data_IF_159955207024
#
_entry.id   IF_159955207024
#
_cell.length_a   1.000
_cell.length_b   1.000
_cell.length_c   1.000
_cell.angle_alpha   90.00
_cell.angle_beta   90.00
_cell.angle_gamma   90.00
#
_symmetry.space_group_name_H-M   'P 1'
#
loop_
_entity.id
_entity.type
_entity.pdbx_description
1 polymer ?
#
# COMPACT_ATOMS: atom_id res chain seq x y z
N UNK A 1 4.73 -5.15 74.67
CA UNK A 1 3.95 -3.88 74.23
C UNK A 1 4.40 -3.90 73.13
N UNK A 2 3.98 -4.00 71.57
CA UNK A 2 4.56 -3.64 70.12
C UNK A 2 4.34 -2.04 69.95
N UNK A 3 5.45 -1.59 69.57
CA UNK A 3 5.48 -0.21 69.69
C UNK A 3 5.12 0.23 68.30
N UNK A 4 4.73 0.99 67.51
CA UNK A 4 4.07 1.90 66.29
C UNK A 4 4.89 1.79 64.99
N UNK A 5 4.73 1.43 64.07
CA UNK A 5 5.55 1.46 62.87
C UNK A 5 5.14 2.85 62.77
N UNK A 6 6.27 3.62 62.28
CA UNK A 6 5.55 5.01 61.37
C UNK A 6 5.33 4.78 59.86
N UNK A 7 4.77 5.96 59.30
CA UNK A 7 4.42 5.40 57.89
C UNK A 7 5.30 5.21 56.72
N UNK A 8 5.50 4.61 55.66
CA UNK A 8 6.86 4.15 55.27
C UNK A 8 7.08 5.65 53.83
N UNK A 9 8.08 6.24 53.79
CA UNK A 9 8.62 7.34 52.91
C UNK A 9 8.77 6.52 51.84
N UNK A 10 7.73 7.11 50.50
CA UNK A 10 7.92 7.02 49.24
C UNK A 10 9.17 6.55 48.78
N UNK A 11 9.52 5.41 48.40
CA UNK A 11 10.88 4.49 47.59
C UNK A 11 10.52 5.28 46.27
N UNK A 12 11.40 5.55 46.05
CA UNK A 12 11.82 6.33 45.12
C UNK A 12 12.21 5.51 43.38
N UNK A 13 11.85 4.75 43.13
CA UNK A 13 11.87 3.95 42.22
C UNK A 13 12.83 4.35 40.94
N UNK A 14 13.88 3.11 41.10
CA UNK A 14 14.79 3.37 40.14
C UNK A 14 14.25 3.40 39.13
N UNK A 15 15.25 4.26 38.24
CA UNK A 15 15.25 4.76 37.15
C UNK A 15 15.99 3.73 36.36
N UNK A 16 15.31 2.98 35.59
CA UNK A 16 15.76 1.30 34.78
C UNK A 16 15.98 2.45 33.75
N UNK A 17 17.45 2.38 33.44
CA UNK A 17 17.41 3.35 31.95
C UNK A 17 17.27 2.63 30.66
N UNK A 18 16.33 2.60 30.35
CA UNK A 18 15.42 2.00 29.01
C UNK A 18 16.45 3.44 27.92
N UNK A 19 17.02 2.97 27.14
CA UNK A 19 17.78 3.78 26.35
C UNK A 19 16.61 3.97 24.95
N UNK A 20 16.49 5.44 24.78
CA UNK A 20 15.46 5.86 23.99
C UNK A 20 16.07 4.90 22.62
N UNK A 21 14.88 3.81 21.84
CA UNK A 21 14.87 3.28 20.76
C UNK A 21 15.25 4.05 19.59
N UNK A 22 16.14 4.07 19.09
CA UNK A 22 16.19 5.40 17.72
C UNK A 22 14.67 4.82 16.28
N UNK A 23 14.15 5.92 17.39
CA UNK A 23 12.44 6.12 16.22
C UNK A 23 13.30 6.45 14.85
N UNK A 24 12.54 5.73 13.50
CA UNK A 24 12.65 5.74 12.68
C UNK A 24 12.25 7.09 11.87
N UNK A 25 12.41 7.94 11.21
CA UNK A 25 11.90 8.96 10.88
C UNK A 25 10.72 8.93 10.11
N UNK A 26 10.00 9.90 10.62
CA UNK A 26 7.88 9.62 9.74
C UNK A 26 8.38 9.76 8.48
N UNK A 27 7.34 8.83 7.59
CA UNK A 27 7.86 8.66 6.05
C UNK A 27 6.50 9.58 5.91
N UNK A 28 6.68 10.81 4.70
CA UNK A 28 5.75 11.77 4.38
C UNK A 28 4.56 10.67 3.34
N UNK A 29 3.44 10.91 3.21
CA UNK A 29 2.27 11.00 2.37
C UNK A 29 2.91 11.52 0.96
N UNK A 30 3.49 10.95 0.31
CA UNK A 30 4.53 11.29 -0.81
C UNK A 30 3.38 11.52 -2.18
N UNK A 31 3.36 12.98 -2.39
CA UNK A 31 2.32 13.34 -3.64
C UNK A 31 2.97 13.26 -4.77
N UNK A 32 4.29 13.20 -5.14
CA UNK A 32 4.70 12.44 -6.48
C UNK A 32 5.35 11.40 -6.59
N UNK A 33 4.10 10.13 -6.50
CA UNK A 33 4.60 8.91 -6.61
C UNK A 33 3.92 8.58 -8.26
N UNK A 34 3.70 9.36 -8.65
CA UNK A 34 3.58 8.63 -10.64
C UNK A 34 4.77 9.91 -11.10
N UNK A 35 4.97 9.18 -12.36
CA UNK A 35 5.54 9.97 -12.67
C UNK A 35 5.20 11.11 -13.78
N UNK A 36 5.86 12.28 -12.89
CA UNK A 36 5.15 13.62 -13.77
C UNK A 36 6.29 14.74 -14.52
N UNK A 37 6.25 15.29 -15.53
CA UNK A 37 7.16 16.54 -16.23
C UNK A 37 6.83 17.50 -15.26
N UNK A 38 7.84 18.89 -15.45
CA UNK A 38 7.73 20.34 -15.01
C UNK A 38 7.94 20.52 -13.43
N UNK A 39 8.53 19.56 -12.82
CA UNK A 39 8.97 19.85 -11.17
C UNK A 39 10.25 19.63 -11.24
N UNK A 40 11.11 20.89 -10.12
CA UNK A 40 12.07 21.45 -10.45
C UNK A 40 12.83 21.64 -9.62
N UNK A 41 12.12 21.14 -8.24
CA UNK A 41 12.41 21.18 -7.21
C UNK A 41 13.03 20.47 -6.48
N UNK A 42 13.53 19.13 -6.79
CA UNK A 42 14.06 17.54 -6.45
C UNK A 42 15.30 17.94 -5.58
N UNK A 43 15.66 16.97 -4.87
CA UNK A 43 16.83 16.63 -4.07
C UNK A 43 17.05 15.43 -4.66
N UNK A 44 18.85 14.77 -4.74
CA UNK A 44 19.47 14.27 -4.72
C UNK A 44 20.73 13.48 -3.92
N UNK A 45 21.55 12.23 -3.52
CA UNK A 45 22.33 12.20 -2.94
C UNK A 45 23.65 12.01 -3.88
N UNK A 46 24.47 13.20 -3.63
CA UNK A 46 25.46 13.87 -4.12
C UNK A 46 26.34 13.31 -2.80
N UNK A 47 26.91 12.52 -2.31
CA UNK A 47 27.50 12.00 -1.36
C UNK A 47 27.34 10.54 -0.31
N UNK A 48 28.48 9.47 -0.21
CA UNK A 48 29.65 9.24 -0.97
C UNK A 48 29.90 9.64 -3.16
N UNK A 49 29.01 8.83 -2.92
CA UNK A 49 28.72 8.53 -4.69
C UNK A 49 27.59 9.47 -5.09
N UNK A 50 27.44 9.86 -6.25
CA UNK A 50 26.69 10.98 -6.99
C UNK A 50 25.62 9.77 -7.59
N UNK A 51 24.41 10.02 -6.93
CA UNK A 51 23.16 8.85 -7.89
C UNK A 51 22.67 10.23 -8.81
N UNK A 52 22.27 10.20 -9.74
CA UNK A 52 21.58 11.02 -10.89
C UNK A 52 20.28 10.39 -11.10
N UNK A 53 20.12 9.32 -10.67
CA UNK A 53 18.77 8.95 -11.12
C UNK A 53 17.95 8.33 -9.63
N UNK A 54 18.29 8.83 -8.65
CA UNK A 54 17.77 9.03 -7.05
C UNK A 54 17.01 10.18 -7.07
N UNK A 55 15.88 10.85 -7.26
CA UNK A 55 15.17 11.76 -7.02
C UNK A 55 14.15 11.72 -5.80
N UNK A 56 14.38 12.95 -4.78
CA UNK A 56 13.56 13.04 -3.76
C UNK A 56 12.62 14.15 -3.65
N UNK A 57 11.40 14.17 -4.01
CA UNK A 57 10.67 15.27 -3.46
C UNK A 57 10.85 16.15 -2.49
N UNK A 58 10.42 17.55 -1.76
CA UNK A 58 10.76 18.33 -1.37
C UNK A 58 9.59 17.48 0.11
N UNK A 59 8.49 17.19 -0.01
CA UNK A 59 7.73 16.29 0.99
C UNK A 59 8.50 15.58 1.90
N UNK A 60 9.07 14.27 0.99
CA UNK A 60 10.19 13.65 1.32
C UNK A 60 11.31 13.62 1.94
N UNK A 61 11.92 14.57 1.49
CA UNK A 61 12.91 14.90 1.89
C UNK A 61 13.25 15.83 3.35
N UNK A 62 12.26 16.79 3.33
CA UNK A 62 11.95 17.53 4.82
C UNK A 62 11.15 16.59 5.80
N UNK A 63 10.50 15.77 5.96
CA UNK A 63 9.83 14.70 6.71
C UNK A 63 11.15 13.22 7.31
N UNK A 64 11.42 13.03 6.26
CA UNK A 64 12.26 12.03 6.66
C UNK A 64 13.60 11.96 6.44
N UNK A 65 14.48 12.84 5.90
CA UNK A 65 15.85 13.18 5.52
C UNK A 65 16.54 14.49 6.00
N UNK A 66 16.12 15.49 6.13
CA UNK A 66 16.10 16.90 7.09
C UNK A 66 16.40 16.42 8.69
N UNK A 67 15.48 15.86 8.60
CA UNK A 67 16.28 16.13 10.14
C UNK A 67 17.10 15.07 10.72
N UNK A 68 17.83 14.58 9.79
CA UNK A 68 19.05 13.27 10.29
C UNK A 68 20.02 13.93 9.87
N UNK A 69 20.92 12.83 10.49
CA UNK A 69 22.57 13.23 9.84
C UNK A 69 22.88 12.97 8.32
N UNK A 70 21.70 12.25 7.62
CA UNK A 70 22.43 11.84 6.30
C UNK A 70 21.40 13.33 5.41
N UNK A 71 20.77 13.87 5.83
CA UNK A 71 20.59 15.32 5.07
C UNK A 71 21.90 16.18 4.01
N UNK A 72 23.26 15.96 5.04
CA UNK A 72 24.46 16.30 4.49
C UNK A 72 25.12 15.49 3.10
N UNK A 73 24.46 14.49 2.93
CA UNK A 73 24.58 13.54 1.73
C UNK A 73 23.44 14.04 0.58
N UNK A 74 22.24 14.72 0.73
CA UNK A 74 21.79 15.61 -0.08
C UNK A 74 22.37 16.66 -0.63
N UNK A 75 21.95 17.24 -1.85
CA UNK A 75 21.70 18.51 -2.23
C UNK A 75 20.43 18.64 -3.32
N UNK A 76 20.04 19.68 -3.59
CA UNK A 76 18.64 20.14 -4.67
C UNK A 76 19.39 19.60 -6.39
N UNK A 77 18.79 19.40 -6.99
CA UNK A 77 18.89 18.56 -8.13
C UNK A 77 19.12 20.18 -9.08
N UNK A 78 19.41 20.29 -10.34
CA UNK A 78 19.36 21.19 -11.23
C UNK A 78 17.83 21.08 -12.07
N UNK A 79 17.64 21.81 -12.78
CA UNK A 79 16.07 21.92 -13.20
C UNK A 79 16.34 20.91 -14.37
N UNK A 80 15.48 19.99 -14.17
CA UNK A 80 15.34 18.74 -15.58
C UNK A 80 15.03 19.24 -16.78
N UNK A 81 15.58 18.92 -17.76
CA UNK A 81 15.15 18.98 -18.97
C UNK A 81 13.67 18.81 -19.07
N UNK A 82 13.43 19.87 -20.21
CA UNK A 82 11.76 19.88 -20.63
C UNK A 82 11.23 18.99 -21.34
N UNK A 83 10.33 17.96 -20.37
CA UNK A 83 9.11 17.20 -20.85
C UNK A 83 9.79 15.68 -20.35
N UNK A 84 10.96 16.12 -19.26
CA UNK A 84 11.33 14.64 -18.78
C UNK A 84 10.44 14.50 -17.41
N UNK A 85 9.85 13.35 -17.49
CA UNK A 85 9.02 12.74 -16.16
C UNK A 85 9.42 12.14 -15.06
N UNK A 86 9.95 12.71 -13.77
CA UNK A 86 10.33 12.15 -13.16
C UNK A 86 9.08 11.64 -11.60
N UNK A 87 8.87 10.72 -11.00
CA UNK A 87 8.34 10.79 -9.82
C UNK A 87 9.65 10.48 -8.46
N UNK A 88 9.17 10.64 -7.42
CA UNK A 88 9.66 10.60 -6.03
C UNK A 88 10.29 9.07 -5.74
N UNK A 89 11.61 8.81 -5.64
CA UNK A 89 12.10 7.40 -5.55
C UNK A 89 11.65 7.03 -3.91
N UNK A 90 11.34 8.27 -2.80
CA UNK A 90 10.99 7.59 -1.74
C UNK A 90 9.93 7.75 -1.74
N UNK A 91 8.91 7.12 -2.38
CA UNK A 91 7.95 6.65 -2.85
C UNK A 91 7.71 5.23 -2.90
N UNK A 92 8.67 4.75 -3.20
CA UNK A 92 9.16 3.05 -3.62
C UNK A 92 9.45 2.50 -2.16
N UNK A 93 8.89 1.18 -2.33
CA UNK A 93 8.73 0.32 -1.12
C UNK A 93 9.96 -0.17 -0.35
N UNK A 94 10.74 -0.28 -1.85
CA UNK A 94 12.14 -1.09 -1.38
C UNK A 94 13.22 0.49 -0.96
N UNK A 95 13.06 1.29 -1.64
CA UNK A 95 13.51 2.38 -0.94
C UNK A 95 13.14 2.81 0.22
N UNK A 96 11.85 2.57 1.14
CA UNK A 96 11.87 2.99 2.41
C UNK A 96 12.23 2.24 3.18
N UNK A 97 12.43 0.72 2.80
CA UNK A 97 12.53 -0.31 3.74
C UNK A 97 14.44 -0.35 3.68
N UNK A 98 14.63 0.18 2.71
CA UNK A 98 16.39 0.35 2.87
C UNK A 98 16.56 1.56 3.87
N UNK A 99 16.11 2.56 3.34
CA UNK A 99 15.81 3.58 4.47
C UNK A 99 15.95 3.17 5.87
N UNK A 100 14.63 2.64 6.46
CA UNK A 100 14.52 1.89 7.80
C UNK A 100 15.55 1.18 8.39
N UNK A 101 15.92 0.58 7.76
CA UNK A 101 16.97 -0.55 7.61
C UNK A 101 18.56 0.10 7.95
N UNK A 102 18.94 1.23 6.71
CA UNK A 102 19.93 1.61 7.01
C UNK A 102 20.28 2.90 8.24
N UNK A 103 19.06 3.26 8.77
CA UNK A 103 18.99 4.65 9.80
C UNK A 103 18.92 3.24 10.68
N UNK A 104 18.10 2.47 10.77
CA UNK A 104 18.50 1.35 12.28
C UNK A 104 20.11 1.08 12.62
N UNK A 105 20.63 0.26 11.39
CA UNK A 105 21.52 0.19 11.31
C UNK A 105 22.72 1.19 11.99
N UNK A 106 22.69 2.31 11.66
CA UNK A 106 23.61 3.42 11.59
C UNK A 106 24.45 3.45 10.46
N UNK A 107 24.37 2.98 9.29
CA UNK A 107 25.12 3.12 8.13
C UNK A 107 25.91 3.93 7.78
N UNK A 108 27.08 4.67 7.70
CA UNK A 108 27.70 5.70 7.59
C UNK A 108 27.24 6.92 6.35
N UNK A 109 26.79 5.91 5.37
CA UNK A 109 26.83 6.21 3.98
C UNK A 109 24.95 5.94 3.08
N UNK A 110 24.85 6.51 2.24
CA UNK A 110 23.69 6.10 1.29
C UNK A 110 24.12 4.93 0.28
N UNK A 111 24.84 4.53 0.16
CA UNK A 111 25.01 3.50 -0.92
C UNK A 111 23.97 2.55 -1.43
N UNK A 112 23.59 2.02 0.38
CA UNK A 112 22.13 0.87 -0.11
C UNK A 112 21.39 1.68 -0.56
N UNK A 113 20.94 3.00 -0.91
CA UNK A 113 19.69 3.58 -1.15
C UNK A 113 19.88 3.63 -3.08
N UNK A 114 21.11 3.74 -3.28
CA UNK A 114 21.70 3.84 -4.42
C UNK A 114 21.46 2.29 -4.92
N UNK A 115 21.92 1.52 -4.65
CA UNK A 115 21.75 -0.12 -5.21
C UNK A 115 20.47 -0.02 -5.10
N UNK A 116 19.71 0.11 -4.43
CA UNK A 116 18.63 0.00 -4.75
C UNK A 116 17.74 -0.18 -5.88
N UNK A 117 17.96 1.38 -6.34
CA UNK A 117 17.16 2.19 -7.10
C UNK A 117 17.93 1.37 -8.58
N UNK A 118 18.86 1.02 -8.81
CA UNK A 118 20.24 0.81 -9.76
C UNK A 118 19.65 -0.96 -9.89
N UNK A 119 18.80 -1.24 -9.21
CA UNK A 119 18.85 -2.88 -9.80
C UNK A 119 18.11 -3.40 -10.65
N UNK A 120 18.53 -3.98 -11.52
CA UNK A 120 17.81 -4.83 -12.27
C UNK A 120 17.77 -6.33 -12.82
N UNK A 121 16.61 -7.15 -12.52
CA UNK A 121 16.10 -8.66 -12.57
C UNK A 121 16.27 -8.86 -13.84
N UNK A 122 17.07 -9.93 -13.91
CA UNK A 122 16.61 -10.34 -15.29
C UNK A 122 15.17 -11.19 -16.22
N UNK A 123 14.11 -11.28 -15.07
CA UNK A 123 12.90 -11.70 -15.22
C UNK A 123 11.98 -10.09 -14.68
N UNK A 124 12.92 -9.27 -14.53
CA UNK A 124 11.64 -8.32 -14.90
C UNK A 124 11.87 -7.63 -13.14
N UNK A 125 10.94 -6.61 -13.26
CA UNK A 125 10.52 -6.00 -11.77
C UNK A 125 8.89 -7.19 -11.33
N UNK A 126 8.84 -6.53 -9.95
CA UNK A 126 7.97 -7.90 -9.61
C UNK A 126 5.96 -7.38 -10.00
N UNK A 127 5.80 -8.74 -10.20
CA UNK A 127 4.89 -8.28 -10.90
C UNK A 127 3.59 -7.72 -10.42
N UNK A 128 3.55 -8.36 -8.87
CA UNK A 128 2.65 -7.28 -8.14
C UNK A 128 2.47 -5.82 -7.42
N UNK A 129 3.95 -5.22 -8.21
CA UNK A 129 3.96 -3.82 -7.87
C UNK A 129 3.99 -2.93 -9.25
N UNK A 130 3.67 -3.51 -10.24
CA UNK A 130 3.11 -3.05 -11.32
C UNK A 130 1.91 -2.82 -11.19
N UNK A 131 2.10 -1.46 -11.15
CA UNK A 131 0.64 -0.35 -10.77
C UNK A 131 -0.59 0.13 -11.98
N UNK A 132 0.41 -0.16 -13.53
CA UNK A 132 -0.64 -0.40 -14.58
C UNK A 132 -0.96 -1.54 -14.67
N UNK A 133 -0.72 -2.47 -14.31
CA UNK A 133 -1.12 -4.01 -14.53
C UNK A 133 -2.76 -3.85 -13.81
N UNK A 134 -3.39 -4.30 -14.87
CA UNK A 134 -5.44 -4.42 -14.46
C UNK A 134 -5.51 -5.02 -13.02
N UNK A 135 -4.99 -6.42 -13.38
CA UNK A 135 -5.36 -7.35 -11.46
C UNK A 135 -4.82 -5.89 -10.57
N UNK A 136 -3.77 -5.93 -10.76
CA UNK A 136 -3.43 -5.02 -9.46
C UNK A 136 -4.09 -3.90 -9.05
N UNK A 137 -4.79 -3.72 -10.25
CA UNK A 137 -5.50 -2.47 -9.89
C UNK A 137 -7.01 -2.40 -9.35
N UNK A 138 -7.29 -4.00 -9.62
CA UNK A 138 -7.91 -4.78 -9.07
C UNK A 138 -8.04 -5.39 -7.57
N UNK A 139 -6.80 -5.46 -7.23
CA UNK A 139 -6.57 -5.39 -5.57
C UNK A 139 -6.38 -7.08 -5.69
N UNK A 140 -5.82 -7.45 -6.62
CA UNK A 140 -5.66 -9.05 -7.33
C UNK A 140 -4.11 -9.05 -7.22
N UNK A 141 -3.65 -10.51 -7.41
CA UNK A 141 -1.87 -10.51 -7.52
C UNK A 141 -2.04 -11.38 -8.84
N UNK A 142 -1.55 -10.81 -10.16
CA UNK A 142 -1.24 -10.98 -11.47
C UNK A 142 -0.30 -12.33 -11.18
N UNK A 143 -0.62 -13.28 -12.08
CA UNK A 143 0.38 -14.93 -12.37
C UNK A 143 1.64 -14.36 -13.43
N UNK A 144 2.76 -14.56 -13.26
CA UNK A 144 3.91 -14.71 -14.10
C UNK A 144 4.27 -16.22 -14.08
N UNK A 145 4.76 -16.31 -15.25
CA UNK A 145 5.84 -17.79 -15.62
C UNK A 145 7.08 -17.42 -15.25
N UNK A 146 7.68 -17.83 -13.66
CA UNK A 146 8.66 -17.02 -13.52
C UNK A 146 9.78 -18.17 -12.19
N UNK A 147 11.24 -17.71 -12.10
CA UNK A 147 11.60 -18.33 -11.17
C UNK A 147 11.83 -18.36 -9.87
N UNK A 148 10.26 -19.19 -8.76
CA UNK A 148 9.90 -18.83 -7.46
C UNK A 148 11.20 -19.29 -6.45
N UNK A 149 11.37 -18.76 -5.52
CA UNK A 149 11.67 -18.56 -4.46
C UNK A 149 10.79 -19.26 -3.08
N UNK A 150 10.88 -19.68 -2.39
CA UNK A 150 10.43 -20.55 -1.07
C UNK A 150 11.12 -20.12 0.36
N UNK A 151 10.65 -19.84 1.39
CA UNK A 151 11.52 -20.00 2.55
C UNK A 151 11.88 -21.81 2.43
N UNK A 152 12.94 -21.99 3.38
CA UNK A 152 13.14 -23.02 3.58
C UNK A 152 13.07 -23.72 5.49
N UNK A 153 12.23 -24.47 6.08
CA UNK A 153 11.71 -24.66 7.08
C UNK A 153 13.08 -25.11 8.13
N UNK A 154 13.36 -24.83 8.31
CA UNK A 154 15.16 -24.85 9.30
C UNK A 154 15.19 -26.18 10.30
N UNK A 155 13.65 -26.42 10.89
CA UNK A 155 13.10 -27.43 11.73
C UNK A 155 12.48 -28.89 10.57
N UNK A 156 11.82 -29.04 9.15
CA UNK A 156 11.91 -30.03 8.36
C UNK A 156 12.75 -30.22 7.41
N UNK A 157 13.45 -29.00 7.10
CA UNK A 157 14.00 -29.36 5.76
C UNK A 157 13.07 -28.91 4.34
N UNK A 158 11.85 -28.62 4.54
CA UNK A 158 10.84 -29.03 3.73
C UNK A 158 10.51 -26.92 3.04
N UNK A 159 10.19 -27.47 1.54
CA UNK A 159 9.88 -26.00 1.41
C UNK A 159 8.36 -25.19 2.13
N UNK A 160 8.22 -23.89 2.13
CA UNK A 160 6.94 -23.10 2.85
C UNK A 160 6.35 -22.77 1.51
N UNK A 161 5.76 -23.51 0.74
CA UNK A 161 5.03 -23.35 -0.83
C UNK A 161 3.85 -22.62 -0.53
N UNK A 162 3.31 -22.26 0.46
CA UNK A 162 2.71 -20.90 0.78
C UNK A 162 2.89 -19.93 0.71
N UNK A 163 4.33 -19.97 0.58
CA UNK A 163 4.41 -18.17 0.25
C UNK A 163 6.23 -18.52 -0.87
N UNK A 164 5.35 -18.30 -1.87
CA UNK A 164 6.22 -17.73 -3.44
C UNK A 164 6.60 -16.54 -3.32
N UNK A 165 8.06 -16.13 -3.77
CA UNK A 165 8.90 -15.01 -3.68
C UNK A 165 9.26 -15.21 -5.23
N UNK A 166 9.06 -13.92 -5.59
CA UNK A 166 10.11 -13.39 -7.58
C UNK A 166 11.22 -13.09 -7.39
N UNK A 167 11.63 -13.35 -7.94
CA UNK A 167 13.60 -13.21 -7.78
C UNK A 167 13.74 -11.87 -7.27
N UNK A 168 13.50 -10.90 -8.16
CA UNK A 168 13.54 -9.09 -8.11
C UNK A 168 13.23 -8.95 -6.38
N UNK A 169 12.36 -9.46 -5.66
CA UNK A 169 11.71 -9.29 -4.40
C UNK A 169 12.97 -9.86 -3.28
N UNK A 170 13.47 -11.00 -3.74
CA UNK A 170 14.95 -11.36 -3.28
C UNK A 170 15.67 -10.69 -3.29
N UNK A 171 16.12 -10.43 -4.74
CA UNK A 171 17.13 -9.62 -4.83
C UNK A 171 17.41 -8.28 -3.77
N UNK A 172 16.44 -8.15 -3.90
CA UNK A 172 15.72 -6.68 -2.95
C UNK A 172 16.44 -6.77 -1.30
N UNK A 173 15.67 -8.20 -0.91
CA UNK A 173 15.96 -8.37 0.73
C UNK A 173 17.50 -9.17 0.74
N UNK A 174 18.19 -9.72 -0.57
CA UNK A 174 19.38 -10.20 -0.47
C UNK A 174 20.09 -9.10 -0.05
N UNK A 175 19.55 -7.64 -0.92
CA UNK A 175 20.69 -6.57 -0.97
C UNK A 175 20.57 -5.67 0.59
N UNK A 176 19.24 -5.37 0.98
CA UNK A 176 19.25 -4.92 2.30
C UNK A 176 19.44 -5.59 3.47
N UNK A 177 19.31 -7.11 3.76
CA UNK A 177 19.79 -7.71 4.31
C UNK A 177 20.82 -9.19 4.49
N UNK A 178 22.11 -8.71 3.99
CA UNK A 178 22.98 -9.67 3.38
C UNK A 178 23.01 -10.81 4.30
N UNK A 179 22.78 -11.18 5.80
CA UNK A 179 22.86 -11.59 6.65
C UNK A 179 22.10 -13.04 6.27
N UNK A 180 21.23 -12.84 5.78
CA UNK A 180 20.00 -13.24 5.34
C UNK A 180 20.11 -14.43 4.03
N UNK A 181 20.93 -13.95 3.63
CA UNK A 181 21.28 -14.34 2.41
C UNK A 181 21.16 -16.01 2.28
N UNK A 182 20.10 -16.87 1.15
CA UNK A 182 19.96 -18.38 1.19
C UNK A 182 19.12 -18.44 1.63
N UNK A 183 18.27 -17.96 2.68
CA UNK A 183 16.93 -18.46 3.29
C UNK A 183 16.08 -18.74 2.25
N UNK A 184 16.32 -18.10 1.56
CA UNK A 184 15.16 -17.96 0.14
C UNK A 184 15.76 -19.59 -0.92
N UNK A 185 15.07 -20.17 -1.29
CA UNK A 185 15.73 -21.47 -2.01
C UNK A 185 14.49 -21.53 -3.45
N UNK A 186 15.40 -21.85 -4.50
CA UNK A 186 14.66 -21.77 -5.98
C UNK A 186 13.36 -22.98 -6.05
N UNK A 187 12.08 -22.82 -5.78
CA UNK A 187 11.06 -23.41 -5.99
C UNK A 187 10.81 -24.48 -7.26
N UNK A 188 10.39 -25.79 -7.35
CA UNK A 188 10.06 -26.41 -8.34
C UNK A 188 11.47 -26.99 -9.02
N UNK A 189 12.46 -27.16 -8.09
CA UNK A 189 14.10 -27.58 -8.08
C UNK A 189 14.82 -26.17 -9.55
N UNK A 190 14.02 -24.75 -9.41
CA UNK A 190 14.43 -23.54 -10.12
C UNK A 190 14.09 -23.86 -11.40
N UNK A 191 12.60 -24.50 -11.60
CA UNK A 191 12.23 -24.45 -13.25
C UNK A 191 10.96 -22.77 -12.69
N UNK A 192 11.25 -22.77 -14.33
CA UNK A 192 10.01 -21.02 -14.48
C UNK A 192 8.68 -22.10 -14.11
N UNK A 193 7.66 -21.23 -13.34
CA UNK A 193 6.56 -21.70 -13.21
C UNK A 193 5.23 -20.51 -13.17
N UNK A 194 4.28 -20.87 -13.75
CA UNK A 194 3.02 -20.11 -13.24
C UNK A 194 3.10 -19.76 -11.54
N UNK A 195 3.04 -18.46 -11.03
CA UNK A 195 2.44 -18.87 -9.74
C UNK A 195 2.69 -17.15 -9.83
N UNK A 196 2.22 -16.64 -8.38
CA UNK A 196 2.39 -14.54 -7.59
C UNK A 196 3.32 -14.76 -6.96
N UNK A 197 3.84 -13.02 -6.63
CA UNK A 197 4.69 -13.26 -5.65
C UNK A 197 3.56 -12.89 -4.20
N UNK A 198 3.68 -13.74 -3.69
CA UNK A 198 2.71 -13.75 -2.25
C UNK A 198 3.40 -12.86 -0.66
N UNK A 199 4.89 -12.20 -1.41
CA UNK A 199 5.37 -11.57 -0.50
C UNK A 199 4.76 -10.11 -0.88
N UNK A 200 4.55 -9.71 -1.82
CA UNK A 200 3.49 -8.35 -2.54
C UNK A 200 2.24 -8.40 -2.32
N UNK A 201 1.87 -8.14 -1.34
CA UNK A 201 0.12 -8.81 -1.39
C UNK A 201 -0.45 -7.08 -1.68
N UNK A 202 -0.87 -6.45 -3.01
CA UNK A 202 -1.23 -4.93 -2.86
C UNK A 202 -2.56 -4.63 -2.17
N UNK A 203 -2.25 -3.72 -1.48
CA UNK A 203 -3.47 -2.79 -0.76
C UNK A 203 -3.72 -3.42 0.56
N UNK A 204 -2.63 -4.50 1.06
CA UNK A 204 -2.49 -5.08 2.58
C UNK A 204 -1.58 -4.96 3.07
N UNK A 205 -1.54 -4.70 4.68
CA UNK A 205 -0.36 -4.79 5.06
C UNK A 205 0.35 -5.63 5.57
N UNK A 206 0.06 -6.66 5.02
CA UNK A 206 0.24 -7.82 4.91
C UNK A 206 1.81 -8.28 4.79
N UNK A 207 2.03 -7.38 3.27
CA UNK A 207 3.57 -6.97 2.76
C UNK A 207 4.63 -6.68 3.85
N UNK A 208 3.90 -5.20 4.53
CA UNK A 208 4.81 -4.95 5.33
C UNK A 208 5.19 -6.16 6.62
N UNK A 209 4.25 -6.49 7.36
CA UNK A 209 4.17 -7.42 8.47
C UNK A 209 5.44 -8.79 7.81
N UNK A 210 5.16 -8.71 6.78
CA UNK A 210 6.21 -9.82 6.45
C UNK A 210 7.93 -9.25 6.60
N UNK A 211 7.82 -8.04 6.02
CA UNK A 211 8.91 -7.67 5.88
C UNK A 211 9.33 -7.38 7.18
N UNK A 212 8.68 -6.69 8.38
CA UNK A 212 8.97 -6.97 9.87
C UNK A 212 9.47 -8.03 10.08
N UNK A 213 9.06 -8.91 9.56
CA UNK A 213 9.39 -10.90 10.28
C UNK A 213 10.52 -10.38 9.68
N UNK A 214 11.10 -10.20 8.33
CA UNK A 214 12.36 -10.48 7.79
C UNK A 214 13.72 -9.03 8.79
N UNK A 215 13.25 -7.96 9.01
CA UNK A 215 14.04 -7.29 9.39
C UNK A 215 14.13 -7.46 10.65
N UNK A 216 13.55 -8.00 11.37
CA UNK A 216 14.12 -8.36 13.29
C UNK A 216 14.68 -9.92 13.21
N UNK A 217 14.27 -10.99 12.15
CA UNK A 217 15.16 -11.90 11.86
C UNK A 217 16.67 -11.40 11.62
N UNK A 218 16.65 -10.50 10.95
CA UNK A 218 18.03 -10.00 10.19
C UNK A 218 18.93 -9.05 11.25
N UNK A 219 17.76 -8.26 11.99
CA UNK A 219 18.84 -7.47 13.55
C UNK A 219 19.48 -8.29 14.38
N UNK A 220 18.33 -9.48 15.10
CA UNK A 220 19.02 -10.69 15.52
C UNK A 220 19.82 -11.31 15.04
N UNK A 221 20.11 -11.52 14.03
CA UNK A 221 21.42 -12.15 13.37
C UNK A 221 22.51 -11.34 13.30
N UNK A 222 22.90 -10.20 13.43
CA UNK A 222 23.20 -9.41 13.18
C UNK A 222 24.29 -8.92 15.09
N UNK A 223 22.89 -8.83 16.17
CA UNK A 223 22.98 -9.23 17.05
C UNK A 223 23.69 -10.04 17.81
N UNK A 224 23.48 -11.57 17.51
CA UNK A 224 23.79 -12.82 17.92
C UNK A 224 24.58 -13.53 17.49
N UNK A 225 24.91 -13.19 16.09
CA UNK A 225 25.76 -14.03 15.44
C UNK A 225 24.90 -15.33 14.98
N UNK A 226 23.77 -15.87 14.90
CA UNK A 226 23.23 -16.89 15.07
C UNK A 226 21.55 -16.49 14.14
N UNK A 227 21.77 -17.13 12.77
CA UNK A 227 20.91 -17.01 11.70
C UNK A 227 19.44 -17.92 12.52
N UNK A 228 18.86 -17.20 13.28
CA UNK A 228 17.69 -17.92 13.53
C UNK A 228 16.25 -17.45 13.14
N UNK A 229 16.11 -18.34 11.90
CA UNK A 229 14.95 -18.06 11.15
C UNK A 229 13.49 -18.86 11.31
N UNK A 230 13.40 -19.43 12.24
CA UNK A 230 12.22 -20.43 13.15
C UNK A 230 11.32 -19.05 13.23
N UNK A 231 11.22 -18.01 14.02
CA UNK A 231 9.93 -17.35 13.81
C UNK A 231 9.85 -16.91 12.73
N UNK A 232 10.47 -16.37 11.76
CA UNK A 232 9.83 -15.94 10.63
C UNK A 232 9.06 -17.37 9.84
N UNK A 233 9.57 -18.37 9.98
CA UNK A 233 8.79 -19.57 9.02
C UNK A 233 7.64 -19.55 9.62
N UNK A 234 7.89 -19.97 11.38
CA UNK A 234 6.25 -19.76 11.99
C UNK A 234 5.17 -18.99 11.35
N UNK A 235 5.62 -17.67 11.75
CA UNK A 235 5.05 -16.46 10.66
C UNK A 235 4.54 -16.78 9.54
N UNK A 236 5.07 -17.04 8.70
CA UNK A 236 4.47 -17.45 7.15
C UNK A 236 3.97 -18.01 7.50
N UNK A 237 4.29 -20.04 7.82
CA UNK A 237 3.51 -20.87 8.03
C UNK A 237 1.67 -20.79 8.41
N UNK A 238 1.99 -19.66 9.24
CA UNK A 238 0.67 -19.22 10.13
C UNK A 238 -0.14 -18.14 8.82
N UNK A 239 0.39 -17.59 8.49
CA UNK A 239 -0.36 -16.81 7.93
C UNK A 239 -0.27 -16.33 6.35
N UNK A 240 0.96 -17.16 5.17
CA UNK A 240 0.51 -17.26 4.05
C UNK A 240 -0.59 -17.97 3.68
N UNK A 241 -1.40 -19.14 4.04
CA UNK A 241 -2.44 -19.97 3.94
C UNK A 241 -3.70 -18.99 4.09
N UNK A 242 -3.78 -17.97 4.86
CA UNK A 242 -4.77 -17.39 5.48
C UNK A 242 -5.49 -16.54 4.44
N UNK A 243 -6.63 -16.70 3.55
CA UNK A 243 -6.26 -15.24 2.90
C UNK A 243 -6.91 -13.62 3.48
N UNK A 244 -6.14 -12.24 2.89
CA UNK A 244 -6.34 -11.19 3.45
C UNK A 244 -7.77 -11.05 3.47
N UNK A 245 -8.07 -10.27 4.59
CA UNK A 245 -9.25 -9.37 5.13
C UNK A 245 -9.40 -8.54 3.84
N UNK A 246 -11.20 -8.98 3.55
CA UNK A 246 -11.62 -8.34 2.25
C UNK A 246 -12.08 -6.77 2.53
N UNK A 247 -12.08 -6.83 3.96
CA UNK A 247 -12.13 -5.22 4.22
C UNK A 247 -13.35 -5.21 4.08
N UNK A 248 -14.14 -3.82 3.80
CA UNK A 248 -15.54 -3.34 3.08
C UNK A 248 -15.81 -3.96 2.06
N UNK A 249 -15.27 -4.78 1.37
CA UNK A 249 -15.50 -5.71 0.26
C UNK A 249 -16.50 -6.76 0.05
N UNK A 250 -17.27 -6.63 -0.66
CA UNK A 250 -18.26 -8.02 -0.17
C UNK A 250 -17.28 -9.43 -1.50
N UNK A 251 -17.28 -10.33 -0.54
CA UNK A 251 -16.34 -11.60 -1.20
C UNK A 251 -17.54 -12.72 -0.71
N UNK A 252 -17.27 -13.16 -2.23
CA UNK A 252 -17.71 -14.83 -2.04
C UNK A 252 -17.24 -16.03 -1.91
N UNK A 253 -17.51 -17.39 -2.00
CA UNK A 253 -16.92 -18.58 -1.91
C UNK A 253 -15.84 -18.32 -0.94
N UNK A 254 -15.91 -17.54 0.23
CA UNK A 254 -14.48 -17.61 1.46
C UNK A 254 -15.50 -17.85 2.71
N UNK A 255 -14.56 -18.19 3.44
CA UNK A 255 -15.00 -18.79 4.98
C UNK A 255 -15.06 -17.73 5.80
N UNK A 256 -16.08 -17.83 6.17
CA UNK A 256 -16.50 -16.68 7.04
C UNK A 256 -17.21 -17.46 8.65
N UNK A 257 -16.93 -16.52 9.91
CA UNK A 257 -17.72 -16.67 10.97
C UNK A 257 -18.62 -15.74 11.15
N UNK A 258 -19.85 -16.32 11.57
CA UNK A 258 -21.13 -15.31 11.52
C UNK A 258 -21.66 -15.57 12.99
N UNK A 259 -22.88 -14.10 13.53
CA UNK A 259 -23.19 -14.50 15.12
C UNK A 259 -24.64 -15.31 14.41
N UNK A 260 -25.35 -16.19 15.10
CA UNK A 260 -26.77 -17.00 15.55
C UNK A 260 -27.50 -15.27 14.79
N UNK A 261 -28.64 -16.21 15.07
CA UNK A 261 -29.81 -15.19 14.84
C UNK A 261 -30.06 -14.04 15.36
N UNK A 262 -29.43 -13.13 16.18
CA UNK A 262 -29.28 -12.13 16.97
C UNK A 262 -28.43 -10.80 16.16
N UNK A 263 -27.57 -11.47 15.16
CA UNK A 263 -26.82 -10.40 14.24
C UNK A 263 -26.55 -11.01 13.28
N UNK A 264 -27.24 -11.35 12.58
CA UNK A 264 -26.24 -12.25 11.04
C UNK A 264 -25.71 -11.33 10.12
N UNK A 265 -25.88 -10.16 10.34
CA UNK A 265 -24.78 -9.33 9.54
C UNK A 265 -23.74 -9.46 9.69
N UNK A 266 -23.29 -8.95 11.09
CA UNK A 266 -22.34 -9.43 11.81
C UNK A 266 -21.25 -10.84 11.17
N UNK A 267 -20.81 -10.52 10.33
CA UNK A 267 -19.83 -11.89 9.66
C UNK A 267 -18.26 -11.17 10.01
N UNK A 268 -17.17 -12.48 9.82
CA UNK A 268 -15.52 -11.99 10.47
C UNK A 268 -14.89 -12.71 9.43
N UNK A 269 -14.30 -12.53 8.94
CA UNK A 269 -12.87 -13.78 7.85
C UNK A 269 -11.93 -13.59 8.66
N UNK A 270 -11.60 -15.12 8.48
CA UNK A 270 -10.66 -15.69 8.84
C UNK A 270 -9.21 -14.93 9.11
N UNK A 271 -8.83 -14.11 8.67
CA UNK A 271 -7.43 -13.38 9.26
C UNK A 271 -8.47 -12.56 10.47
N UNK A 272 -9.11 -11.41 10.44
CA UNK A 272 -9.33 -11.05 11.61
C UNK A 272 -10.32 -11.74 12.97
N UNK A 273 -11.10 -13.13 12.39
CA UNK A 273 -11.01 -14.07 13.25
C UNK A 273 -9.66 -14.56 14.15
N UNK A 274 -8.71 -14.87 13.53
CA UNK A 274 -7.35 -15.53 14.16
C UNK A 274 -7.01 -14.46 14.87
N UNK A 275 -7.00 -12.62 14.19
CA UNK A 275 -6.47 -11.75 15.01
C UNK A 275 -7.07 -10.87 16.13
N UNK A 276 -8.42 -10.96 16.20
CA UNK A 276 -9.04 -10.55 17.02
C UNK A 276 -10.13 -11.56 18.26
N UNK A 277 -10.55 -12.42 17.34
CA UNK A 277 -11.80 -13.39 18.25
C UNK A 277 -11.04 -14.56 19.07
N UNK A 278 -10.01 -15.32 18.47
CA UNK A 278 -9.10 -16.26 18.72
C UNK A 278 -8.63 -15.63 20.12
N UNK A 279 -7.60 -15.33 20.38
CA UNK A 279 -7.13 -14.41 21.45
C UNK A 279 -7.95 -14.15 22.56
N UNK A 280 -9.38 -13.75 22.10
CA UNK A 280 -10.02 -13.22 23.27
C UNK A 280 -11.08 -14.56 23.51
N UNK A 281 -10.81 -15.29 23.05
CA UNK A 281 -12.11 -16.73 23.45
C UNK A 281 -10.92 -17.67 24.42
N UNK A 282 -9.68 -17.17 24.13
CA UNK A 282 -8.59 -18.14 24.81
C UNK A 282 -8.54 -17.20 26.45
N UNK A 283 -9.12 -16.42 26.90
CA UNK A 283 -9.40 -15.83 27.82
C UNK A 283 -9.83 -16.47 28.88
N UNK A 284 -9.73 -16.55 30.58
CA UNK A 284 -10.19 -17.69 31.27
C UNK A 284 -11.35 -17.57 31.02
N UNK A 285 -11.96 -16.12 31.11
CA UNK A 285 -13.59 -15.90 31.38
C UNK A 285 -14.24 -14.89 29.91
N UNK A 286 -13.95 -15.76 28.92
CA UNK A 286 -14.68 -15.02 27.48
C UNK A 286 -15.87 -14.48 27.74
N UNK A 287 -16.43 -13.01 26.75
CA UNK A 287 -17.44 -12.81 27.06
C UNK A 287 -18.77 -13.34 26.31
N UNK A 288 -20.00 -13.09 27.39
CA UNK A 288 -21.33 -14.00 26.47
C UNK A 288 -21.68 -13.89 25.52
N UNK A 289 -21.34 -13.07 24.41
CA UNK A 289 -21.42 -12.90 23.33
C UNK A 289 -20.46 -13.90 22.07
N UNK A 290 -19.67 -14.41 22.88
CA UNK A 290 -19.20 -15.10 21.89
C UNK A 290 -20.24 -16.80 22.14
N UNK A 291 -20.69 -16.64 22.65
CA UNK A 291 -21.75 -17.88 22.69
C UNK A 291 -22.76 -17.87 21.43
N UNK A 292 -22.57 -16.60 20.81
CA UNK A 292 -23.66 -16.25 19.35
C UNK A 292 -22.51 -16.79 18.58
N UNK A 293 -21.46 -16.95 18.17
CA UNK A 293 -20.48 -16.58 17.18
C UNK A 293 -20.44 -18.32 16.87
N UNK A 294 -20.71 -18.72 15.38
CA UNK A 294 -20.96 -20.07 14.87
C UNK A 294 -19.14 -20.84 15.60
N UNK A 295 -19.08 -21.82 15.59
CA UNK A 295 -18.25 -22.60 16.52
C UNK A 295 -17.35 -22.99 14.95
N UNK A 296 -17.69 -22.78 13.61
CA UNK A 296 -16.94 -23.43 12.63
C UNK A 296 -17.20 -22.36 11.81
N UNK A 297 -16.65 -22.05 10.90
CA UNK A 297 -16.58 -21.00 9.72
C UNK A 297 -17.97 -21.88 8.68
N UNK A 298 -18.38 -20.93 8.06
CA UNK A 298 -19.63 -20.91 6.78
C UNK A 298 -19.03 -20.76 5.62
N UNK A 299 -19.08 -20.83 4.60
CA UNK A 299 -19.60 -20.18 3.22
C UNK A 299 -20.77 -19.71 3.06
N UNK A 300 -21.00 -18.54 3.34
CA UNK A 300 -22.11 -17.95 2.73
C UNK A 300 -22.42 -17.43 0.87
N UNK A 301 -23.93 -18.11 0.72
CA UNK A 301 -24.06 -18.19 -0.65
C UNK A 301 -23.71 -17.07 -1.23
N UNK A 302 -24.48 -15.63 -0.36
CA UNK A 302 -24.38 -14.53 -1.23
C UNK A 302 -23.36 -13.81 -0.54
N UNK A 303 -22.16 -13.97 -0.26
CA UNK A 303 -20.94 -13.50 -0.03
C UNK A 303 -20.70 -12.39 1.49
N UNK A 304 -20.12 -12.11 2.40
CA UNK A 304 -19.97 -11.20 3.37
C UNK A 304 -19.07 -10.29 3.23
N UNK A 305 -19.10 -9.21 3.99
CA UNK A 305 -17.92 -8.13 4.53
C UNK A 305 -17.28 -8.88 5.60
N UNK A 306 -15.77 -8.23 5.74
CA UNK A 306 -15.78 -8.27 7.67
C UNK A 306 -16.34 -7.42 8.02
N UNK A 307 -16.70 -7.29 9.29
CA UNK A 307 -17.18 -6.42 10.26
C UNK A 307 -16.00 -6.20 11.55
N UNK A 308 -15.06 -6.53 11.16
CA UNK A 308 -13.92 -6.59 12.51
C UNK A 308 -12.36 -5.89 11.41
N UNK A 309 -13.03 -5.22 10.19
CA UNK A 309 -11.94 -4.86 9.35
C UNK A 309 -11.32 -3.34 9.56
N UNK A 310 -11.74 -2.96 10.22
CA UNK A 310 -11.45 -0.86 11.33
C UNK A 310 -11.44 -1.22 12.31
N UNK A 311 -10.50 -0.05 13.36
CA UNK A 311 -10.83 0.01 14.42
C UNK A 311 -11.93 0.30 14.93
N UNK A 312 -12.84 1.36 13.57
CA UNK A 312 -14.16 1.69 14.51
C UNK A 312 -14.90 0.84 14.80
N UNK A 313 -15.19 -0.79 13.94
CA UNK A 313 -15.74 -1.83 13.68
C UNK A 313 -15.25 -2.63 14.96
N UNK A 314 -14.04 -2.64 15.12
CA UNK A 314 -13.66 -3.71 16.55
C UNK A 314 -13.93 -2.73 17.62
N UNK A 315 -14.57 -1.27 17.94
CA UNK A 315 -14.73 -1.17 19.09
C UNK A 315 -15.75 -1.33 19.03
N UNK A 316 -16.94 -1.44 18.24
CA UNK A 316 -17.95 -1.84 18.26
C UNK A 316 -18.63 -3.50 18.89
N UNK A 317 -17.70 -4.31 18.49
CA UNK A 317 -17.12 -5.23 18.84
C UNK A 317 -16.90 -5.56 20.30
N UNK A 318 -15.51 -4.42 20.42
CA UNK A 318 -15.38 -4.71 21.85
C UNK A 318 -16.10 -4.21 22.84
N UNK A 319 -17.07 -2.72 22.75
CA UNK A 319 -18.57 -2.42 23.48
C UNK A 319 -19.19 -3.69 23.83
N UNK A 320 -19.72 -4.71 22.62
CA UNK A 320 -20.74 -5.59 22.89
C UNK A 320 -20.27 -6.80 23.03
N UNK A 321 -18.90 -6.94 23.33
CA UNK A 321 -18.32 -7.72 24.38
C UNK A 321 -18.20 -7.30 25.93
N UNK A 322 -18.34 -6.26 26.54
CA UNK A 322 -18.47 -5.71 27.45
C UNK A 322 -19.62 -5.18 27.96
N UNK A 323 -20.18 -5.25 27.14
CA UNK A 323 -22.01 -4.46 27.43
C UNK A 323 -23.00 -5.96 27.62
N UNK A 324 -22.36 -6.75 26.43
CA UNK A 324 -23.82 -8.03 26.11
C UNK A 324 -25.08 -7.29 25.50
N UNK A 325 -24.68 -5.95 24.71
CA UNK A 325 -25.71 -5.58 24.08
C UNK A 325 -25.87 -5.82 22.39
N UNK A 326 -26.71 -7.24 22.29
CA UNK A 326 -26.60 -6.98 20.73
C UNK A 326 -27.15 -6.02 19.89
N UNK A 327 -28.36 -5.84 20.60
CA UNK A 327 -29.08 -5.18 19.57
C UNK A 327 -28.76 -3.44 19.06
N UNK A 328 -27.57 -3.12 20.27
CA UNK A 328 -26.69 -2.05 19.67
C UNK A 328 -25.64 -2.49 18.64
N UNK A 329 -25.14 -3.48 19.07
CA UNK A 329 -24.28 -3.69 17.82
C UNK A 329 -25.03 -4.23 16.41
N UNK A 330 -25.56 -4.87 16.47
CA UNK A 330 -26.69 -4.91 14.95
C UNK A 330 -27.11 -3.81 14.28
N UNK A 331 -27.64 -2.98 15.24
CA UNK A 331 -28.06 -1.44 15.09
C UNK A 331 -26.73 -0.58 14.26
N UNK A 332 -25.28 -0.62 14.65
CA UNK A 332 -25.11 -0.02 14.46
C UNK A 332 -24.10 -0.62 13.13
N UNK A 333 -24.22 -1.59 13.05
CA UNK A 333 -23.56 -2.71 11.56
C UNK A 333 -24.65 -2.70 10.56
N UNK A 334 -26.14 -2.59 10.83
CA UNK A 334 -26.91 -2.64 10.17
C UNK A 334 -26.78 -1.17 9.59
N UNK A 335 -26.78 -0.17 10.21
CA UNK A 335 -26.41 1.67 9.65
C UNK A 335 -25.01 1.79 8.72
N UNK A 336 -23.91 0.95 9.15
CA UNK A 336 -22.90 0.93 8.64
C UNK A 336 -23.58 0.26 6.67
N UNK A 337 -23.80 -0.87 6.75
CA UNK A 337 -23.82 -1.50 6.16
C UNK A 337 -24.88 -0.88 5.07
N UNK A 338 -25.80 -0.29 5.54
CA UNK A 338 -27.06 0.86 4.22
C UNK A 338 -25.69 1.90 3.78
N UNK A 339 -25.00 2.67 4.75
CA UNK A 339 -24.35 3.54 4.27
C UNK A 339 -23.20 3.22 3.23
N UNK A 340 -22.60 2.35 3.33
CA UNK A 340 -21.06 1.53 2.71
C UNK A 340 -22.40 1.19 1.39
N UNK A 341 -23.74 0.92 0.96
CA UNK A 341 -24.03 0.89 -0.30
C UNK A 341 -24.55 2.41 -0.74
N UNK A 342 -24.76 3.06 -0.01
CA UNK A 342 -25.18 4.19 -0.73
C UNK A 342 -23.67 5.08 -1.14
N UNK A 343 -22.72 4.87 0.03
CA UNK A 343 -21.38 5.48 -0.62
C UNK A 343 -20.76 4.70 -2.18
N UNK A 344 -20.97 3.34 -2.33
CA UNK A 344 -20.42 2.61 -3.50
C UNK A 344 -21.80 2.83 -4.50
N UNK A 345 -23.07 2.92 -4.19
CA UNK A 345 -23.79 3.43 -5.52
C UNK A 345 -23.55 4.76 -6.23
N UNK A 346 -22.92 5.72 -5.19
CA UNK A 346 -22.50 7.15 -5.17
C UNK A 346 -21.32 7.46 -6.24
N UNK A 347 -20.33 6.44 -5.45
CA UNK A 347 -19.13 6.10 -6.60
C UNK A 347 -19.05 6.09 -7.56
N UNK A 348 -19.48 4.46 -7.79
CA UNK A 348 -19.98 4.00 -8.85
C UNK A 348 -20.91 5.61 -10.01
N UNK A 349 -21.64 5.38 -9.89
CA UNK A 349 -21.65 7.06 -10.33
C UNK A 349 -21.11 7.64 -10.60
N UNK A 350 -20.34 8.53 -9.77
CA UNK A 350 -19.18 9.47 -10.05
C UNK A 350 -18.43 9.31 -11.09
N UNK A 351 -17.94 7.58 -11.08
CA UNK A 351 -16.72 7.42 -11.98
C UNK A 351 -16.59 7.08 -13.60
N UNK A 352 -18.63 6.45 -13.65
CA UNK A 352 -19.15 6.64 -14.99
C UNK A 352 -18.90 7.94 -15.08
N UNK A 353 -19.69 9.00 -14.55
CA UNK A 353 -19.27 10.70 -15.14
C UNK A 353 -18.21 10.92 -15.29
N UNK A 354 -16.89 10.85 -14.35
CA UNK A 354 -15.43 10.82 -14.68
C UNK A 354 -15.37 10.39 -16.24
N UNK A 355 -15.22 9.46 -16.42
CA UNK A 355 -15.08 8.17 -17.58
C UNK A 355 -15.72 9.13 -18.59
N UNK A 356 -17.01 9.15 -18.89
CA UNK A 356 -17.77 10.25 -20.26
C UNK A 356 -17.09 11.52 -20.16
N UNK A 357 -16.93 12.56 -18.86
CA UNK A 357 -16.20 13.55 -19.42
C UNK A 357 -14.66 13.75 -19.88
N UNK A 358 -14.03 12.48 -19.74
CA UNK A 358 -12.57 12.28 -20.51
C UNK A 358 -12.80 11.85 -21.66
N UNK A 359 -13.58 10.78 -21.82
CA UNK A 359 -13.96 10.62 -23.07
C UNK A 359 -14.67 11.69 -24.61
N UNK A 360 -15.51 13.17 -23.43
CA UNK A 360 -15.89 13.83 -24.09
C UNK A 360 -14.86 15.03 -24.41
N UNK A 361 -13.72 15.24 -23.45
CA UNK A 361 -12.57 15.75 -23.71
C UNK A 361 -12.08 15.39 -25.00
N UNK A 362 -11.59 14.71 -24.85
CA UNK A 362 -10.66 13.75 -25.72
C UNK A 362 -11.13 13.74 -27.54
N UNK A 363 -12.63 13.61 -27.76
CA UNK A 363 -13.49 13.98 -28.53
C UNK A 363 -12.67 15.64 -28.85
N UNK A 364 -13.13 16.20 -28.53
CA UNK A 364 -12.93 17.39 -28.71
C UNK A 364 -11.56 18.12 -28.78
N UNK A 365 -10.79 17.51 -28.48
CA UNK A 365 -9.27 17.68 -28.72
C UNK A 365 -9.16 17.02 -30.19
N UNK A 366 -9.35 15.73 -30.79
CA UNK A 366 -9.41 15.25 -31.67
C UNK A 366 -10.01 16.02 -32.74
N UNK A 367 -11.58 16.97 -32.63
CA UNK A 367 -11.77 17.33 -33.71
C UNK A 367 -11.35 18.56 -33.75
N UNK A 368 -10.67 19.65 -32.87
CA UNK A 368 -9.52 20.69 -32.66
C UNK A 368 -8.44 20.58 -33.61
N UNK A 369 -7.98 18.96 -33.44
CA UNK A 369 -6.81 19.04 -34.52
C UNK A 369 -7.31 18.56 -35.86
N UNK A 370 -8.50 18.09 -36.22
CA UNK A 370 -8.75 17.98 -37.71
C UNK A 370 -9.06 19.03 -38.02
N UNK A 371 -10.01 20.12 -37.18
CA UNK A 371 -10.13 21.62 -37.72
C UNK A 371 -9.25 22.55 -37.62
N UNK A 372 -8.17 22.32 -37.15
CA UNK A 372 -6.73 23.11 -37.39
C UNK A 372 -5.90 22.17 -38.54
N UNK A 373 -6.01 21.05 -39.23
CA UNK A 373 -5.58 20.78 -40.02
C UNK A 373 -6.38 21.50 -41.40
N UNK A 374 -7.76 20.96 -41.35
CA UNK A 374 -8.72 21.86 -42.21
C UNK A 374 -8.59 23.59 -42.65
N UNK A 375 -8.36 24.11 -41.45
CA UNK A 375 -8.08 25.63 -41.55
C UNK A 375 -6.56 25.84 -42.31
N UNK A 376 -5.77 25.10 -41.83
CA UNK A 376 -4.24 25.22 -42.46
C UNK A 376 -4.54 24.71 -44.34
N UNK A 377 -5.03 23.58 -44.48
CA UNK A 377 -4.94 23.11 -45.93
C UNK A 377 -6.29 24.07 -46.70
N UNK A 378 -6.72 24.71 -46.30
CA UNK A 378 -7.74 26.07 -47.11
C UNK A 378 -6.81 27.08 -46.87
N UNK A 379 -6.27 27.93 -45.98
CA UNK A 379 -5.07 28.53 -46.26
C UNK A 379 -3.85 28.08 -47.38
N UNK A 380 -3.11 27.15 -47.30
CA UNK A 380 -2.10 26.75 -48.21
C UNK A 380 -3.13 26.80 -49.97
N UNK A 381 -4.11 26.09 -49.63
CA UNK A 381 -4.88 25.84 -50.93
C UNK A 381 -4.79 27.44 -51.88
N UNK A 382 -5.22 28.64 -50.95
CA UNK A 382 -5.69 29.88 -51.65
C UNK A 382 -3.83 30.93 -51.85
N UNK A 383 -2.92 30.38 -50.94
CA UNK A 383 -1.47 30.56 -51.41
C UNK A 383 -1.15 30.00 -52.88
N UNK A 384 -1.44 29.48 -53.32
CA UNK A 384 -1.50 28.24 -54.70
C UNK A 384 -2.09 29.12 -55.72
N UNK A 385 -3.38 29.67 -55.26
CA UNK A 385 -4.44 29.71 -55.87
C UNK A 385 -3.83 31.15 -56.75
N UNK A 386 -3.11 31.77 -56.32
CA UNK A 386 -2.52 33.30 -56.82
C UNK A 386 -3.55 34.54 -56.38
N UNK A 387 -3.92 34.45 -55.18
CA UNK A 387 -4.60 35.12 -54.88
C UNK A 387 -4.14 35.81 -52.93
N UNK A 388 -4.19 37.07 -52.81
CA UNK A 388 -3.94 37.65 -51.47
C UNK A 388 -5.20 36.42 -50.42
N UNK A 389 -4.31 35.77 -49.90
CA UNK A 389 -4.78 34.82 -48.69
C UNK A 389 -5.59 35.91 -47.58
N UNK A 390 -6.45 35.49 -47.44
CA UNK A 390 -7.62 36.49 -46.28
C UNK A 390 -6.87 35.64 -44.83
N UNK A 391 -6.82 35.90 -43.25
CA UNK A 391 -6.49 35.16 -42.42
C UNK A 391 -7.32 33.52 -41.95
N UNK A 392 -5.81 32.79 -41.82
CA UNK A 392 -6.66 31.69 -41.14
C UNK A 392 -7.50 31.57 -40.25
N UNK A 393 -8.81 30.83 -40.43
CA UNK A 393 -9.77 31.09 -39.57
C UNK A 393 -9.51 30.06 -38.30
N UNK A 394 -9.33 30.29 -37.30
CA UNK A 394 -9.20 29.46 -36.03
C UNK A 394 -10.38 29.47 -35.04
N UNK A 395 -11.47 29.47 -35.82
CA UNK A 395 -12.60 30.00 -34.56
C UNK A 395 -13.14 28.50 -34.52
N UNK A 396 -13.22 27.40 -35.05
CA UNK A 396 -13.77 26.38 -35.00
C UNK A 396 -12.60 25.38 -34.17
N UNK A 397 -11.13 25.42 -34.18
CA UNK A 397 -10.26 25.06 -33.40
C UNK A 397 -10.61 25.54 -31.99
N UNK A 398 -10.54 26.78 -31.82
CA UNK A 398 -10.37 27.25 -30.57
C UNK A 398 -11.38 27.25 -29.61
N UNK A 399 -13.07 27.16 -30.35
CA UNK A 399 -13.96 26.78 -29.70
C UNK A 399 -14.25 25.29 -28.90
N UNK A 400 -13.39 24.41 -30.25
CA UNK A 400 -13.07 22.40 -29.51
C UNK A 400 -12.10 22.40 -28.69
N UNK A 401 -10.98 23.35 -28.48
CA UNK A 401 -9.95 23.59 -27.27
C UNK A 401 -10.89 23.79 -26.20
N UNK A 402 -11.64 25.21 -25.99
CA UNK A 402 -11.93 25.84 -24.73
C UNK A 402 -13.10 24.65 -24.23
N UNK A 403 -13.95 23.59 -25.36
CA UNK A 403 -14.89 22.68 -25.07
C UNK A 403 -13.82 21.91 -24.11
N UNK A 404 -13.11 21.17 -25.04
CA UNK A 404 -12.49 20.03 -24.52
C UNK A 404 -11.54 20.49 -23.29
N UNK A 405 -10.67 21.80 -22.79
CA UNK A 405 -10.27 22.38 -21.54
C UNK A 405 -11.64 22.32 -20.27
N UNK A 406 -13.20 22.91 -20.65
CA UNK A 406 -13.93 22.61 -19.73
C UNK A 406 -14.43 21.38 -19.73
N UNK A 407 -14.08 20.40 -19.86
CA UNK A 407 -14.58 18.83 -19.96
C UNK A 407 -13.66 18.26 -19.16
N UNK A 408 -12.05 18.56 -19.29
CA UNK A 408 -11.04 18.57 -18.72
C UNK A 408 -11.57 18.67 -17.07
N UNK A 409 -11.76 20.37 -17.27
CA UNK A 409 -11.99 21.00 -15.71
C UNK A 409 -13.15 19.71 -14.84
N UNK A 410 -13.74 19.66 -15.49
CA UNK A 410 -15.34 19.05 -15.41
C UNK A 410 -14.98 17.70 -14.81
N UNK A 411 -14.06 16.83 -15.02
CA UNK A 411 -13.81 15.64 -14.90
C UNK A 411 -12.73 15.51 -13.75
N UNK A 412 -11.47 16.41 -13.60
CA UNK A 412 -11.13 17.26 -12.37
C UNK A 412 -11.76 17.07 -11.45
N UNK A 413 -12.61 17.73 -11.51
CA UNK A 413 -13.58 17.96 -10.21
C UNK A 413 -14.87 17.12 -9.68
N UNK A 414 -14.90 16.05 -10.62
CA UNK A 414 -15.49 14.56 -10.58
C UNK A 414 -14.33 13.78 -9.49
N UNK A 415 -13.51 13.58 -10.08
CA UNK A 415 -12.41 13.25 -9.41
C UNK A 415 -12.30 13.60 -8.32
N UNK A 416 -12.20 15.15 -8.08
CA UNK A 416 -12.09 15.74 -6.32
C UNK A 416 -13.50 15.58 -5.30
N UNK A 417 -14.15 15.48 -6.09
CA UNK A 417 -15.54 14.77 -5.04
C UNK A 417 -15.35 13.68 -4.69
N UNK A 418 -15.28 12.77 -5.36
CA UNK A 418 -14.51 11.14 -5.41
C UNK A 418 -13.80 11.06 -4.44
N UNK A 419 -12.84 11.87 -4.27
CA UNK A 419 -11.94 11.57 -3.09
C UNK A 419 -12.51 12.28 -1.84
N UNK A 420 -13.38 13.28 -2.05
CA UNK A 420 -13.84 13.72 -1.09
C UNK A 420 -14.93 12.64 0.20
N UNK A 421 -15.39 11.76 -1.02
CA UNK A 421 -16.52 10.75 -0.79
C UNK A 421 -15.49 9.72 0.27
N UNK A 422 -14.58 9.27 -0.83
CA UNK A 422 -14.12 8.17 -0.10
C UNK A 422 -13.51 9.02 1.50
N UNK A 423 -12.73 10.09 1.50
CA UNK A 423 -12.51 10.60 2.51
C UNK A 423 -13.49 10.71 3.56
N UNK A 424 -14.74 10.92 3.43
CA UNK A 424 -16.12 11.08 4.44
C UNK A 424 -16.15 9.49 4.88
N UNK A 425 -16.20 8.27 3.92
CA UNK A 425 -16.51 7.18 4.14
C UNK A 425 -15.18 6.69 5.49
N UNK A 426 -14.08 6.66 5.46
CA UNK A 426 -12.93 6.53 6.17
C UNK A 426 -12.96 7.41 7.14
N UNK A 427 -13.41 8.53 7.73
CA UNK A 427 -13.63 9.47 8.57
C UNK A 427 -15.05 8.79 9.44
N UNK A 428 -15.72 8.80 9.00
CA UNK A 428 -17.01 8.23 9.75
C UNK A 428 -17.55 6.86 9.75
N UNK A 429 -16.77 6.00 8.57
CA UNK A 429 -17.20 4.55 8.94
C UNK A 429 -16.32 3.54 8.95
N UNK A 430 -14.94 3.76 8.88
CA UNK A 430 -13.70 3.14 9.51
C UNK A 430 -13.02 3.28 10.39
#
# INVERSE_FOLDING_TARGET
MPLVRPPPTSNTSSITSSQPTKQIPPFANCKRTQFEAGKNDWFQITAPHHYTNFDVCPDCFNSSIKPTAYARFFSPQPPKPEGVRTRCDFSDLWVRIAWAWLYSQGVPDLTLLGSITEMQDPEGSCPNLDSENEEVKKKQKPSATRTWYCLRDPRTGELVEDLTVCSHCILQIDTITPCLRGIFVPAAGGQKVAATCDLMVPYSERTIKYLDQFIDVAEKTLKTGYRIVTPLTDYVKKWAPIPTCPKSTRIQGRKCWSMSSAVPEFTVCEECYIEHIQPALSKPSPALVFSQLSIQPQIPPSGFHCQLSSPRLQQYWADACSTSDLALLRQKIMQRNTKSNEFTQKLEGMRMQYEQQKIQAKFHYDMMLMEQSSALNASLAWQIGGGWGGPTDFRATNAHMSQGAQMEMQANMTLANMQMVEKEWKDFWE
#
